data_IF_724778691419
#
_entry.id   IF_724778691419
#
_cell.length_a   1.000
_cell.length_b   1.000
_cell.length_c   1.000
_cell.angle_alpha   90.00
_cell.angle_beta   90.00
_cell.angle_gamma   90.00
#
_symmetry.space_group_name_H-M   'P 1'
#
loop_
_entity.id
_entity.type
_entity.pdbx_description
1 polymer ?
#
# COMPACT_ATOMS: atom_id res chain seq x y z
N UNK A 1 -13.55 50.27 -20.19
CA UNK A 1 -12.13 50.58 -19.96
C UNK A 1 -11.50 49.68 -19.09
N UNK A 2 -11.86 49.91 -17.87
CA UNK A 2 -11.26 49.02 -16.74
C UNK A 2 -11.14 47.25 -16.99
N UNK A 3 -11.93 46.68 -17.52
CA UNK A 3 -11.51 45.40 -17.30
C UNK A 3 -10.86 45.17 -18.78
N UNK A 4 -10.55 45.58 -19.72
CA UNK A 4 -9.47 45.65 -20.54
C UNK A 4 -8.35 45.69 -20.13
N UNK A 5 -8.27 46.74 -18.63
CA UNK A 5 -6.84 47.16 -18.49
C UNK A 5 -6.41 46.01 -17.56
N UNK A 6 -7.49 46.02 -16.84
CA UNK A 6 -7.06 44.52 -15.47
C UNK A 6 -6.63 43.33 -16.19
N UNK A 7 -6.72 42.91 -17.05
CA UNK A 7 -6.61 41.89 -18.62
C UNK A 7 -5.04 41.65 -18.90
N UNK A 8 -4.61 43.07 -19.49
CA UNK A 8 -3.76 43.33 -19.98
C UNK A 8 -2.63 43.99 -18.54
N UNK A 9 -2.57 43.67 -17.47
CA UNK A 9 -2.17 43.72 -15.84
C UNK A 9 -1.82 42.11 -15.62
N UNK A 10 -2.81 41.10 -16.67
CA UNK A 10 -2.82 40.02 -16.08
C UNK A 10 -0.87 39.30 -16.27
N UNK A 11 -0.03 39.40 -15.58
CA UNK A 11 1.49 38.31 -16.03
C UNK A 11 0.92 37.43 -16.03
N UNK A 12 1.63 36.88 -17.74
CA UNK A 12 1.87 35.37 -17.75
C UNK A 12 2.75 34.74 -16.82
N UNK A 13 2.39 33.97 -16.40
CA UNK A 13 3.28 33.43 -15.62
C UNK A 13 4.24 31.69 -16.60
N UNK A 14 5.30 31.60 -15.93
CA UNK A 14 5.99 30.26 -16.66
C UNK A 14 5.51 29.14 -15.94
N UNK A 15 4.95 27.89 -16.88
CA UNK A 15 4.47 26.84 -16.09
C UNK A 15 5.63 26.01 -15.74
N UNK A 16 6.48 26.31 -14.38
CA UNK A 16 7.35 25.67 -14.23
C UNK A 16 6.63 24.35 -13.33
N UNK A 17 5.76 24.80 -12.46
CA UNK A 17 5.36 23.52 -11.76
C UNK A 17 4.80 21.94 -12.27
N UNK A 18 4.18 22.81 -13.74
CA UNK A 18 3.79 21.35 -14.89
C UNK A 18 5.08 20.78 -14.85
N UNK A 19 5.98 21.68 -16.05
CA UNK A 19 7.49 21.06 -15.74
C UNK A 19 7.81 20.07 -15.00
N UNK A 20 8.11 20.28 -13.79
CA UNK A 20 8.81 20.08 -12.65
C UNK A 20 8.04 18.18 -12.01
N UNK A 21 6.92 18.78 -12.05
CA UNK A 21 5.91 17.34 -11.82
C UNK A 21 5.91 16.38 -12.83
N UNK A 22 5.61 16.88 -14.00
CA UNK A 22 6.22 15.91 -15.29
C UNK A 22 7.20 15.39 -15.32
N UNK A 23 7.85 15.72 -15.27
CA UNK A 23 9.83 14.95 -15.01
C UNK A 23 9.63 14.21 -13.58
N UNK A 24 9.79 14.91 -12.40
CA UNK A 24 9.55 13.62 -11.38
C UNK A 24 8.95 12.51 -11.52
N UNK A 25 7.91 12.75 -12.08
CA UNK A 25 6.40 11.46 -12.70
C UNK A 25 7.13 10.65 -13.34
N UNK A 26 7.78 11.04 -14.11
CA UNK A 26 8.58 10.71 -15.73
C UNK A 26 9.45 9.56 -15.35
N UNK A 27 10.51 10.14 -13.80
CA UNK A 27 11.62 9.85 -13.22
C UNK A 27 11.47 8.91 -12.56
N UNK A 28 10.23 8.92 -11.94
CA UNK A 28 10.17 7.57 -10.52
C UNK A 28 9.37 6.54 -11.44
N UNK A 29 8.75 6.63 -12.48
CA UNK A 29 8.15 5.56 -13.66
C UNK A 29 9.36 4.93 -13.83
N UNK A 30 10.74 5.64 -14.50
CA UNK A 30 11.70 4.78 -15.00
C UNK A 30 12.34 4.50 -14.72
N UNK A 31 13.13 4.81 -13.29
CA UNK A 31 13.57 3.97 -12.02
C UNK A 31 12.67 2.81 -11.71
N UNK A 32 11.21 3.06 -11.33
CA UNK A 32 10.26 2.17 -10.66
C UNK A 32 10.61 0.67 -11.89
N UNK A 33 10.53 0.95 -13.11
CA UNK A 33 10.69 -0.08 -14.22
C UNK A 33 11.88 -1.01 -14.06
N UNK A 34 12.98 0.30 -13.94
CA UNK A 34 14.50 -0.58 -14.03
C UNK A 34 14.41 -0.97 -12.44
N UNK A 35 14.06 -0.74 -11.34
CA UNK A 35 14.00 -1.47 -10.17
C UNK A 35 13.59 -2.50 -10.06
N UNK A 36 12.22 -2.92 -10.61
CA UNK A 36 11.11 -3.99 -10.41
C UNK A 36 10.39 -4.64 -11.38
N UNK A 37 10.42 -4.45 -12.82
CA UNK A 37 10.51 -4.73 -13.76
C UNK A 37 9.06 -4.54 -14.06
N UNK A 38 8.94 -5.37 -15.12
CA UNK A 38 7.10 -5.14 -15.51
C UNK A 38 6.57 -6.39 -14.71
N UNK A 39 4.89 -6.07 -14.58
CA UNK A 39 4.08 -7.51 -13.99
C UNK A 39 3.18 -7.87 -15.29
N UNK A 40 2.55 -8.82 -14.60
CA UNK A 40 1.59 -8.87 -16.27
C UNK A 40 0.72 -8.57 -16.41
N UNK A 41 0.52 -8.35 -17.77
CA UNK A 41 -0.38 -7.59 -18.70
C UNK A 41 -1.80 -8.26 -18.84
N UNK A 42 -3.02 -7.34 -18.50
CA UNK A 42 -4.12 -7.74 -18.78
C UNK A 42 -5.53 -7.13 -17.46
N UNK A 43 -6.21 -7.93 -17.60
CA UNK A 43 -7.83 -6.99 -17.10
C UNK A 43 -7.92 -8.34 -15.75
N UNK A 44 -7.67 -9.40 -15.85
CA UNK A 44 -7.62 -10.86 -15.00
C UNK A 44 -6.40 -10.77 -14.10
N UNK A 45 -7.05 -12.62 -13.22
CA UNK A 45 -5.64 -13.05 -12.63
C UNK A 45 -4.72 -13.74 -13.68
N UNK A 46 -3.56 -13.71 -13.64
CA UNK A 46 -2.58 -14.07 -14.00
C UNK A 46 -1.81 -15.63 -13.62
N UNK A 47 -2.18 -16.44 -13.77
CA UNK A 47 -1.83 -18.11 -12.68
C UNK A 47 -0.53 -18.33 -13.16
N UNK A 48 0.78 -18.27 -12.23
CA UNK A 48 1.66 -18.77 -12.59
C UNK A 48 2.05 -20.45 -11.87
N UNK A 49 2.37 -21.05 -12.30
CA UNK A 49 3.04 -22.32 -11.89
C UNK A 49 4.44 -23.09 -11.90
N UNK A 50 4.70 -24.16 -11.23
CA UNK A 50 5.90 -24.54 -11.04
C UNK A 50 5.92 -25.54 -10.15
N UNK A 51 6.94 -26.68 -10.68
CA UNK A 51 7.40 -27.39 -9.64
C UNK A 51 8.46 -26.70 -8.57
N UNK A 52 8.21 -27.36 -7.25
CA UNK A 52 9.10 -26.27 -6.17
C UNK A 52 9.08 -27.29 -5.17
N UNK A 53 10.48 -27.00 -4.78
CA UNK A 53 10.59 -28.16 -3.11
C UNK A 53 10.28 -27.66 -1.69
N UNK A 54 8.80 -27.98 -1.34
CA UNK A 54 7.80 -27.33 -0.01
C UNK A 54 9.02 -28.06 1.15
N UNK A 55 8.59 -27.53 1.92
CA UNK A 55 9.25 -28.22 3.59
C UNK A 55 8.51 -29.65 3.84
N UNK A 56 8.06 -30.55 2.91
CA UNK A 56 7.96 -31.53 3.12
C UNK A 56 9.00 -32.29 2.25
N UNK A 57 10.13 -32.00 1.53
CA UNK A 57 11.02 -32.39 0.86
C UNK A 57 11.26 -32.88 -0.85
N UNK A 58 9.76 -32.59 -1.10
CA UNK A 58 8.99 -33.55 -2.34
C UNK A 58 8.83 -32.34 -3.29
N UNK A 59 8.72 -32.28 -4.49
CA UNK A 59 8.78 -31.53 -5.26
C UNK A 59 7.23 -31.86 -5.37
N UNK A 60 6.48 -30.49 -5.58
CA UNK A 60 5.08 -30.42 -5.50
C UNK A 60 5.00 -29.15 -7.10
N UNK A 61 4.03 -29.65 -6.94
CA UNK A 61 3.34 -28.28 -8.22
C UNK A 61 2.42 -27.46 -7.33
N UNK A 62 3.08 -26.15 -7.66
CA UNK A 62 2.41 -25.13 -6.82
C UNK A 62 2.09 -23.84 -7.97
N UNK A 63 0.78 -23.10 -7.69
CA UNK A 63 0.10 -22.95 -8.52
C UNK A 63 -0.11 -21.45 -7.58
N UNK A 64 0.26 -20.14 -8.25
CA UNK A 64 -0.12 -18.54 -7.48
C UNK A 64 -0.73 -17.82 -8.61
N UNK A 65 -1.52 -16.65 -8.20
CA UNK A 65 -2.50 -16.25 -8.82
C UNK A 65 -1.94 -14.49 -8.33
N UNK A 66 -1.79 -13.60 -9.12
CA UNK A 66 -1.80 -12.22 -8.67
C UNK A 66 -2.41 -11.84 -10.02
N UNK A 67 -3.40 -10.37 -9.39
CA UNK A 67 -3.75 -9.73 -10.57
C UNK A 67 -2.54 -8.91 -11.59
N UNK A 68 -3.40 -9.43 -12.90
CA UNK A 68 -3.08 -8.47 -14.14
C UNK A 68 -3.34 -6.92 -14.16
N UNK A 69 -2.26 -6.13 -14.63
CA UNK A 69 -2.21 -4.44 -14.69
C UNK A 69 -2.26 -4.54 -16.70
N UNK A 70 -3.24 -3.92 -16.80
CA UNK A 70 -3.37 -3.14 -18.66
C UNK A 70 -2.49 -2.13 -18.49
N UNK A 71 -1.91 -1.24 -17.62
CA UNK A 71 -1.42 -0.35 -17.96
C UNK A 71 0.62 0.07 -17.72
N UNK A 72 0.69 -1.73 -18.44
CA UNK A 72 2.32 -1.84 -18.78
C UNK A 72 3.44 -1.35 -17.39
N UNK A 73 3.40 -1.96 -16.14
CA UNK A 73 4.23 -1.62 -15.21
C UNK A 73 4.36 -2.65 -14.26
N UNK A 74 4.93 -1.83 -12.59
CA UNK A 74 5.36 -2.64 -11.70
C UNK A 74 3.73 -3.96 -11.38
N UNK A 75 4.68 -4.43 -10.76
CA UNK A 75 3.30 -5.27 -9.75
C UNK A 75 2.31 -4.59 -8.38
N UNK A 76 1.30 -4.95 -8.02
CA UNK A 76 0.64 -3.95 -7.00
C UNK A 76 1.39 -4.49 -6.14
N UNK A 77 1.77 -5.24 -5.70
CA UNK A 77 2.94 -5.34 -4.33
C UNK A 77 4.37 -4.63 -4.22
N UNK A 78 4.83 -4.09 -5.63
CA UNK A 78 5.81 -3.32 -6.17
C UNK A 78 5.86 -2.11 -5.45
N UNK A 79 4.74 -1.41 -6.68
CA UNK A 79 3.61 -0.40 -6.02
C UNK A 79 3.52 -0.01 -4.43
N UNK A 80 2.85 -0.83 -3.69
CA UNK A 80 2.79 -0.65 -1.99
C UNK A 80 3.86 -0.28 -1.73
N UNK A 81 4.88 -1.51 -2.03
CA UNK A 81 6.43 -1.28 -1.43
C UNK A 81 7.11 0.45 -2.20
N UNK A 82 6.54 0.50 -3.38
CA UNK A 82 7.49 2.30 -3.67
C UNK A 82 6.30 3.42 -3.34
N UNK A 83 5.66 3.10 -2.05
CA UNK A 83 5.11 4.33 -1.71
C UNK A 83 3.56 4.57 -2.46
N UNK A 84 2.73 3.53 -3.17
CA UNK A 84 1.25 3.95 -3.68
C UNK A 84 0.78 3.95 -1.88
N UNK A 85 -0.85 4.11 -1.92
CA UNK A 85 -1.62 4.55 -0.96
C UNK A 85 -1.97 3.68 -0.74
N UNK A 86 -2.05 2.99 0.31
CA UNK A 86 -2.63 1.23 0.69
C UNK A 86 -2.63 1.91 2.35
N UNK A 87 -3.93 1.65 2.78
CA UNK A 87 -4.44 1.82 4.54
C UNK A 87 -3.78 1.17 5.39
N UNK A 88 -3.41 -0.44 4.91
CA UNK A 88 -3.15 -0.82 6.01
C UNK A 88 -1.51 -0.74 6.09
N UNK A 89 -0.97 0.59 5.28
CA UNK A 89 0.89 0.95 5.74
C UNK A 89 0.59 1.91 6.45
N UNK A 90 -0.47 3.02 6.30
CA UNK A 90 -0.87 3.67 6.60
C UNK A 90 -1.08 4.34 8.07
N UNK A 91 -2.20 3.08 8.73
CA UNK A 91 -2.50 3.23 10.13
C UNK A 91 -2.91 1.63 10.19
N UNK A 92 -3.10 1.21 11.70
CA UNK A 92 -3.56 -0.19 12.26
C UNK A 92 -5.03 -0.40 11.79
N UNK A 93 -4.71 -1.85 11.35
CA UNK A 93 -6.15 -2.33 10.62
C UNK A 93 -6.73 -3.42 11.46
N UNK A 94 -8.08 -3.65 11.60
CA UNK A 94 -8.38 -4.73 13.22
C UNK A 94 -8.68 -5.58 12.14
N UNK A 95 -8.55 -6.15 10.97
CA UNK A 95 -8.57 -7.77 10.15
C UNK A 95 -7.32 -8.05 10.32
N UNK A 96 -6.23 -7.29 9.67
CA UNK A 96 -4.77 -7.51 9.91
C UNK A 96 -4.36 -8.25 11.04
N UNK A 97 -4.81 -7.20 12.58
CA UNK A 97 -3.92 -7.29 13.68
C UNK A 97 -4.76 -9.22 13.93
N UNK A 98 -6.40 -8.80 14.02
CA UNK A 98 -6.88 -10.30 14.09
C UNK A 98 -6.05 -11.33 13.57
N UNK A 99 -5.99 -10.87 12.17
CA UNK A 99 -5.38 -12.25 10.96
C UNK A 99 -3.62 -13.06 11.97
N UNK A 100 -3.12 -11.39 12.26
CA UNK A 100 -1.36 -11.73 13.08
C UNK A 100 -1.61 -12.39 14.54
N UNK A 101 -2.95 -12.04 15.19
CA UNK A 101 -3.10 -12.83 16.74
C UNK A 101 -3.85 -14.19 16.84
N UNK A 102 -4.15 -14.62 15.01
CA UNK A 102 -4.51 -15.63 15.16
C UNK A 102 -3.74 -16.84 14.96
N UNK A 103 -2.59 -16.21 13.65
CA UNK A 103 -1.32 -16.83 13.06
C UNK A 103 -0.80 -17.15 14.38
N UNK A 104 0.06 -15.96 15.15
CA UNK A 104 0.58 -16.42 16.66
C UNK A 104 -0.05 -17.11 17.53
N UNK A 105 -1.59 -17.63 17.40
CA UNK A 105 -1.96 -18.52 18.85
C UNK A 105 -1.81 -19.80 18.08
N UNK A 106 -1.91 -20.25 16.64
CA UNK A 106 -1.76 -21.36 15.79
C UNK A 106 0.18 -21.73 16.04
N UNK A 107 1.15 -20.17 15.83
CA UNK A 107 2.62 -20.72 16.07
C UNK A 107 2.29 -21.77 17.71
N UNK A 108 2.01 -20.67 18.48
CA UNK A 108 2.41 -21.62 20.09
C UNK A 108 1.93 -22.89 19.90
N UNK A 109 1.25 -23.37 19.77
CA UNK A 109 1.00 -24.70 19.67
C UNK A 109 1.71 -25.71 18.72
N UNK A 110 2.57 -25.19 18.14
CA UNK A 110 3.57 -25.85 16.86
C UNK A 110 4.72 -26.54 17.61
N UNK A 111 5.46 -27.00 16.65
CA UNK A 111 6.39 -28.22 17.30
C UNK A 111 7.88 -28.65 16.07
N UNK A 112 8.93 -28.48 16.72
CA UNK A 112 9.61 -29.03 15.57
C UNK A 112 9.66 -30.45 15.09
N UNK A 113 9.56 -30.71 13.80
CA UNK A 113 9.64 -31.90 13.08
C UNK A 113 11.02 -32.29 12.87
N UNK A 114 11.78 -33.36 13.49
CA UNK A 114 12.94 -33.67 13.56
C UNK A 114 12.91 -35.02 12.47
N UNK A 115 13.73 -34.81 11.40
CA UNK A 115 13.71 -36.42 10.19
C UNK A 115 14.94 -37.15 10.90
N UNK A 116 14.16 -38.55 10.22
CA UNK A 116 14.99 -39.93 10.38
C UNK A 116 15.27 -40.30 9.33
N UNK A 117 15.13 -40.11 8.67
CA UNK A 117 15.23 -40.71 6.73
C UNK A 117 15.25 -39.99 5.76
N UNK A 118 15.91 -39.18 5.91
CA UNK A 118 15.75 -38.04 3.90
C UNK A 118 14.24 -37.82 3.90
N UNK A 119 13.37 -38.26 4.90
CA UNK A 119 11.86 -38.15 4.13
C UNK A 119 11.24 -37.06 4.78
N UNK A 120 9.96 -36.27 4.14
CA UNK A 120 9.55 -34.68 4.89
C UNK A 120 9.20 -34.68 5.91
N UNK A 121 8.55 -33.94 6.69
CA UNK A 121 7.33 -33.69 7.83
C UNK A 121 5.95 -33.98 7.91
N UNK A 122 5.41 -35.40 6.85
CA UNK A 122 4.36 -35.67 6.60
C UNK A 122 4.38 -37.68 6.96
N UNK A 123 5.74 -37.76 6.52
CA UNK A 123 5.65 -39.46 6.67
C UNK A 123 6.71 -40.38 7.49
N UNK A 124 7.57 -40.04 7.72
CA UNK A 124 8.42 -40.58 9.02
C UNK A 124 9.21 -39.52 9.36
N UNK A 125 8.20 -38.92 10.02
CA UNK A 125 9.10 -37.75 11.16
C UNK A 125 8.83 -38.03 12.54
N UNK A 126 9.97 -37.56 13.18
CA UNK A 126 9.63 -37.75 14.75
C UNK A 126 9.09 -35.66 15.54
N UNK A 127 7.87 -35.55 15.96
CA UNK A 127 7.50 -34.62 16.03
C UNK A 127 8.09 -34.44 17.59
N UNK A 128 8.76 -33.50 18.29
CA UNK A 128 9.33 -33.35 19.83
C UNK A 128 8.45 -32.32 19.74
N UNK A 129 7.17 -32.15 20.63
CA UNK A 129 6.57 -31.33 21.51
C UNK A 129 6.51 -31.24 22.97
N UNK A 130 6.98 -30.15 23.65
CA UNK A 130 7.33 -30.00 25.03
C UNK A 130 5.51 -29.96 25.29
N UNK A 131 5.46 -30.32 26.75
CA UNK A 131 4.29 -30.65 27.54
C UNK A 131 4.30 -31.28 29.09
N UNK A 132 3.55 -30.78 29.68
CA UNK A 132 3.68 -30.80 31.15
C UNK A 132 4.52 -32.82 31.46
N UNK A 133 3.69 -33.33 30.71
CA UNK A 133 4.47 -34.82 30.93
C UNK A 133 5.74 -34.87 30.55
N UNK A 134 6.15 -34.32 29.13
CA UNK A 134 7.75 -34.42 28.85
C UNK A 134 8.11 -33.00 28.78
N UNK A 135 8.51 -32.45 29.56
CA UNK A 135 8.73 -30.95 29.69
C UNK A 135 10.25 -30.57 28.85
N UNK A 136 10.39 -29.42 28.10
CA UNK A 136 11.54 -29.03 27.61
C UNK A 136 12.66 -28.45 28.76
N UNK A 137 14.06 -27.94 27.70
CA UNK A 137 15.08 -27.38 28.63
C UNK A 137 14.68 -26.18 29.44
N UNK A 138 14.83 -26.69 30.76
CA UNK A 138 14.68 -25.74 31.94
C UNK A 138 12.87 -25.56 32.25
N UNK A 139 12.35 -27.29 32.58
CA UNK A 139 10.57 -26.93 32.74
C UNK A 139 9.93 -26.26 31.92
N UNK A 140 9.65 -25.77 30.20
CA UNK A 140 9.38 -25.14 29.72
C UNK A 140 8.24 -26.33 28.78
N UNK A 141 7.46 -25.54 28.96
CA UNK A 141 5.87 -26.69 28.59
C UNK A 141 5.42 -25.91 26.90
N UNK A 142 5.85 -25.13 26.17
CA UNK A 142 5.32 -24.09 25.13
C UNK A 142 6.83 -24.61 23.88
N UNK A 143 6.16 -25.44 23.06
CA UNK A 143 6.54 -25.79 21.52
C UNK A 143 7.83 -25.67 21.51
N UNK A 144 8.79 -26.82 21.56
CA UNK A 144 9.90 -27.17 20.72
C UNK A 144 10.03 -26.34 19.43
N UNK A 145 11.20 -25.57 18.86
CA UNK A 145 11.47 -24.61 17.67
C UNK A 145 12.45 -25.75 17.09
N UNK A 146 12.64 -25.55 15.89
CA UNK A 146 13.80 -26.43 15.23
C UNK A 146 15.07 -25.39 15.21
N UNK A 147 16.30 -25.69 15.53
CA UNK A 147 17.60 -24.65 15.37
C UNK A 147 17.34 -23.68 16.32
N UNK A 148 16.18 -23.36 17.54
CA UNK A 148 15.85 -22.36 18.43
C UNK A 148 15.55 -23.21 19.70
N UNK A 149 16.87 -22.47 20.59
CA UNK A 149 15.97 -22.87 21.85
C UNK A 149 17.07 -21.69 22.60
N UNK A 150 16.19 -21.17 23.59
CA UNK A 150 16.65 -20.48 24.63
C UNK A 150 17.85 -20.59 25.28
N UNK A 151 18.62 -21.83 26.11
CA UNK A 151 19.09 -22.30 26.63
C UNK A 151 20.77 -22.50 25.94
N UNK A 152 20.55 -22.53 24.50
CA UNK A 152 21.79 -22.88 23.77
C UNK A 152 21.82 -21.08 23.05
N UNK A 153 20.80 -20.04 22.92
CA UNK A 153 21.64 -18.82 22.36
C UNK A 153 22.27 -18.18 23.28
N UNK A 154 23.62 -17.38 22.46
CA UNK A 154 24.26 -16.82 23.43
C UNK A 154 23.86 -15.14 23.12
N UNK A 155 23.13 -14.82 22.31
CA UNK A 155 22.81 -13.64 21.87
C UNK A 155 21.74 -13.41 20.95
N UNK A 156 20.33 -13.05 21.67
CA UNK A 156 20.04 -12.48 23.08
C UNK A 156 20.60 -13.70 24.09
N UNK A 157 21.15 -13.68 25.21
CA UNK A 157 21.04 -14.95 26.41
C UNK A 157 20.03 -14.72 27.24
N UNK A 158 19.53 -16.01 27.13
CA UNK A 158 17.90 -15.95 28.25
C UNK A 158 18.54 -16.65 29.33
N UNK A 159 18.98 -15.73 30.09
CA UNK A 159 19.23 -15.65 31.96
C UNK A 159 18.58 -14.64 32.91
N UNK A 160 18.25 -14.67 33.77
CA UNK A 160 18.35 -13.88 34.87
C UNK A 160 18.75 -12.58 34.96
N UNK A 161 18.14 -11.19 35.15
CA UNK A 161 16.40 -11.06 35.32
C UNK A 161 15.33 -11.12 33.54
N UNK A 162 16.24 -11.42 32.78
CA UNK A 162 15.79 -11.47 31.07
C UNK A 162 15.83 -12.41 30.97
N UNK A 163 14.85 -13.91 31.11
CA UNK A 163 14.57 -14.99 30.75
C UNK A 163 13.53 -14.59 29.52
N UNK A 164 13.97 -15.47 28.59
CA UNK A 164 13.03 -15.82 27.62
C UNK A 164 11.19 -16.29 27.79
N UNK A 165 10.18 -16.09 27.94
CA UNK A 165 9.27 -16.66 28.19
C UNK A 165 8.91 -17.91 27.52
N UNK A 166 8.15 -18.76 28.59
CA UNK A 166 7.93 -19.79 28.07
C UNK A 166 7.04 -19.76 26.91
N UNK A 167 6.20 -18.68 26.21
CA UNK A 167 5.40 -18.82 25.34
C UNK A 167 6.36 -18.22 23.89
N UNK A 168 6.31 -19.34 22.74
CA UNK A 168 7.34 -19.20 21.90
C UNK A 168 7.05 -18.21 20.99
N UNK A 169 6.18 -17.01 21.06
CA UNK A 169 5.83 -16.07 20.18
C UNK A 169 6.33 -15.18 20.60
N UNK A 170 6.98 -14.99 21.52
CA UNK A 170 7.72 -13.77 22.00
C UNK A 170 9.38 -14.07 22.43
N UNK A 171 9.80 -15.01 21.97
CA UNK A 171 11.26 -15.03 22.10
C UNK A 171 11.78 -14.49 20.53
N UNK A 172 12.70 -13.77 21.56
CA UNK A 172 14.18 -12.87 20.42
C UNK A 172 14.75 -13.83 18.94
N UNK A 173 14.96 -12.96 18.03
CA UNK A 173 16.11 -13.82 16.93
C UNK A 173 16.92 -14.32 17.97
N UNK A 174 17.77 -15.45 17.79
CA UNK A 174 18.89 -15.82 18.43
C UNK A 174 20.06 -15.80 16.90
N UNK A 175 20.93 -14.96 17.36
CA UNK A 175 22.14 -14.59 16.35
C UNK A 175 23.26 -15.37 16.38
N UNK A 176 23.20 -15.93 17.42
CA UNK A 176 24.37 -16.52 17.61
C UNK A 176 24.14 -17.80 18.71
N UNK A 177 24.29 -19.10 18.02
CA UNK A 177 24.12 -20.44 18.77
C UNK A 177 25.88 -20.74 19.72
N UNK A 178 25.31 -21.68 20.26
CA UNK A 178 26.53 -22.46 21.46
C UNK A 178 26.21 -23.51 20.14
N UNK A 179 26.14 -23.71 19.34
CA UNK A 179 26.34 -25.06 18.66
C UNK A 179 26.87 -24.49 16.82
N UNK A 180 27.12 -23.18 16.87
CA UNK A 180 27.55 -22.96 15.85
C UNK A 180 29.23 -23.37 15.33
N UNK A 181 29.50 -23.47 16.38
CA UNK A 181 31.29 -24.20 16.73
C UNK A 181 31.25 -25.74 16.06
N UNK A 182 31.72 -25.85 15.55
CA UNK A 182 31.74 -27.77 14.97
C UNK A 182 32.26 -28.36 15.74
N UNK A 183 32.58 -28.56 16.98
CA UNK A 183 32.93 -29.40 18.29
C UNK A 183 31.44 -29.51 19.27
N UNK A 184 30.87 -29.02 19.41
CA UNK A 184 29.33 -29.26 20.50
C UNK A 184 28.21 -30.01 19.97
N UNK A 185 28.09 -30.61 18.78
CA UNK A 185 26.84 -31.08 18.15
C UNK A 185 27.24 -32.97 18.55
N UNK A 186 28.05 -32.93 19.28
CA UNK A 186 28.45 -34.66 19.94
C UNK A 186 28.10 -34.61 21.78
N UNK A 187 28.12 -33.09 21.98
CA UNK A 187 27.30 -33.04 23.78
C UNK A 187 25.87 -33.24 23.78
N UNK A 188 25.24 -32.66 22.82
CA UNK A 188 24.11 -32.51 23.32
C UNK A 188 23.08 -33.68 23.45
N UNK A 189 22.80 -34.08 24.82
CA UNK A 189 22.02 -35.08 24.56
C UNK A 189 20.55 -35.41 24.34
N UNK A 190 19.93 -36.18 24.40
CA UNK A 190 18.52 -36.68 23.64
C UNK A 190 17.49 -34.85 24.02
N UNK A 191 17.84 -34.46 25.15
CA UNK A 191 17.25 -33.25 25.33
C UNK A 191 17.16 -32.30 24.43
N UNK A 192 18.68 -31.90 23.50
CA UNK A 192 18.49 -31.17 22.81
C UNK A 192 18.65 -31.45 21.24
N UNK A 193 18.08 -32.34 20.70
CA UNK A 193 18.14 -33.13 19.01
C UNK A 193 17.37 -31.95 18.14
N UNK A 194 16.76 -31.55 18.51
CA UNK A 194 15.75 -30.22 17.55
C UNK A 194 16.50 -29.24 17.39
N UNK A 195 17.73 -28.58 18.51
CA UNK A 195 19.01 -27.58 17.92
C UNK A 195 20.15 -28.91 17.04
N UNK A 196 20.18 -29.62 16.62
CA UNK A 196 21.08 -30.55 16.30
C UNK A 196 20.60 -30.79 14.61
N UNK A 197 19.58 -30.46 13.77
CA UNK A 197 19.29 -30.65 12.76
C UNK A 197 19.74 -29.32 11.79
N UNK A 198 19.69 -29.99 10.34
CA UNK A 198 20.20 -28.60 9.64
C UNK A 198 18.50 -28.12 9.44
N UNK A 199 18.07 -26.69 9.83
CA UNK A 199 17.05 -25.96 9.36
C UNK A 199 16.48 -25.60 7.90
N UNK A 200 15.75 -26.32 7.06
CA UNK A 200 15.61 -25.98 5.61
C UNK A 200 14.87 -24.77 5.44
N UNK A 201 13.77 -25.06 6.48
CA UNK A 201 12.36 -24.14 6.24
C UNK A 201 12.52 -22.74 7.47
N UNK A 202 12.25 -21.63 6.67
CA UNK A 202 12.15 -20.87 7.49
C UNK A 202 10.94 -19.59 7.33
N UNK A 203 10.29 -18.62 8.18
CA UNK A 203 9.71 -16.96 7.72
C UNK A 203 10.17 -17.31 6.42
N UNK A 204 8.81 -17.27 5.67
CA UNK A 204 8.50 -15.88 3.94
C UNK A 204 7.08 -15.70 4.77
N UNK A 205 7.77 -13.84 4.40
CA UNK A 205 6.42 -13.14 3.84
C UNK A 205 5.68 -12.97 2.58
N UNK A 206 4.33 -13.22 2.30
CA UNK A 206 3.58 -13.42 0.78
C UNK A 206 2.65 -12.18 0.91
N UNK A 207 2.26 -12.18 -0.27
CA UNK A 207 1.05 -11.15 -0.68
C UNK A 207 1.05 -10.07 -0.08
N UNK A 208 -0.10 -8.95 -0.47
CA UNK A 208 0.28 -7.71 -0.42
C UNK A 208 -0.35 -7.98 1.64
N UNK A 209 -1.04 -8.48 1.96
CA UNK A 209 -1.58 -8.32 3.49
C UNK A 209 -0.45 -8.96 4.44
N UNK A 210 0.46 -9.18 4.20
CA UNK A 210 1.82 -9.26 4.90
C UNK A 210 1.64 -10.76 5.96
N UNK A 211 1.14 -12.18 4.88
CA UNK A 211 1.13 -13.06 5.31
C UNK A 211 2.12 -13.84 5.35
N UNK A 212 2.77 -14.69 6.51
CA UNK A 212 4.24 -15.12 7.15
C UNK A 212 3.15 -16.68 7.25
N UNK A 213 4.25 -17.53 6.44
CA UNK A 213 4.35 -18.82 6.16
C UNK A 213 5.77 -19.38 6.29
N UNK A 214 5.97 -20.44 6.92
CA UNK A 214 7.19 -21.23 7.43
C UNK A 214 7.40 -21.92 6.03
N UNK A 215 8.33 -21.64 5.22
CA UNK A 215 8.62 -22.71 4.00
C UNK A 215 10.07 -22.35 3.56
N UNK A 216 10.13 -23.04 2.46
CA UNK A 216 11.93 -23.72 1.77
C UNK A 216 11.66 -22.06 0.95
N UNK A 217 13.28 -21.97 0.81
CA UNK A 217 14.24 -20.37 -0.05
C UNK A 217 13.20 -20.72 -1.42
N UNK A 218 13.16 -22.23 -2.22
CA UNK A 218 12.68 -21.79 -3.11
C UNK A 218 11.41 -21.76 -3.51
N UNK A 219 10.46 -21.90 -2.66
CA UNK A 219 9.28 -21.94 -1.93
C UNK A 219 8.61 -20.24 -2.17
N UNK A 220 9.66 -19.58 -0.93
CA UNK A 220 9.54 -18.30 -1.09
C UNK A 220 9.82 -17.44 -2.26
N UNK A 221 10.93 -17.75 -3.31
CA UNK A 221 11.72 -16.75 -4.48
C UNK A 221 10.63 -17.43 -5.42
N UNK A 222 9.81 -18.66 -5.36
CA UNK A 222 9.27 -18.90 -6.42
C UNK A 222 7.59 -18.15 -6.19
N UNK A 223 6.84 -18.03 -5.36
CA UNK A 223 6.00 -16.67 -4.94
C UNK A 223 6.29 -14.94 -4.67
N UNK A 224 7.66 -14.81 -4.83
CA UNK A 224 8.37 -13.50 -5.18
C UNK A 224 7.55 -13.19 -3.64
N UNK A 225 7.91 -13.55 -2.72
CA UNK A 225 8.17 -13.50 -0.98
C UNK A 225 9.13 -12.65 -0.59
N UNK A 226 9.36 -12.47 0.56
CA UNK A 226 10.49 -12.42 1.31
C UNK A 226 11.04 -13.35 2.39
N UNK A 227 12.37 -13.82 2.06
CA UNK A 227 12.56 -14.85 3.12
C UNK A 227 13.34 -14.12 3.97
N UNK A 228 13.25 -15.15 5.42
CA UNK A 228 14.32 -14.83 6.63
C UNK A 228 14.87 -15.50 6.92
N UNK A 229 15.87 -15.89 6.69
CA UNK A 229 17.55 -16.92 7.09
C UNK A 229 17.12 -16.57 8.53
N UNK A 230 17.36 -15.56 8.94
CA UNK A 230 17.66 -15.22 10.75
C UNK A 230 16.95 -15.65 11.24
N UNK A 231 15.12 -15.86 11.11
CA UNK A 231 14.28 -15.82 11.87
C UNK A 231 13.96 -17.39 11.96
N UNK A 232 13.51 -18.13 12.82
CA UNK A 232 12.63 -19.73 12.61
C UNK A 232 10.90 -19.32 12.92
N UNK A 233 10.15 -18.08 13.68
CA UNK A 233 9.22 -18.12 13.73
C UNK A 233 8.52 -16.67 13.26
N UNK A 234 7.38 -17.13 12.95
CA UNK A 234 6.26 -16.10 12.16
C UNK A 234 6.43 -14.60 13.16
N UNK A 235 6.23 -15.18 14.35
CA UNK A 235 6.23 -14.04 15.42
C UNK A 235 7.71 -13.05 15.51
N UNK A 236 8.58 -13.75 14.76
CA UNK A 236 9.63 -12.90 14.71
C UNK A 236 10.06 -12.01 13.73
N UNK A 237 9.36 -11.59 12.86
CA UNK A 237 9.54 -10.73 11.41
C UNK A 237 8.32 -10.14 11.56
N UNK A 238 7.87 -8.74 10.55
CA UNK A 238 7.33 -7.97 10.60
C UNK A 238 6.47 -8.33 9.20
N UNK A 239 6.27 -9.24 8.47
CA UNK A 239 5.85 -9.24 7.17
C UNK A 239 4.99 -7.84 6.79
N UNK A 240 4.98 -7.15 7.65
CA UNK A 240 3.56 -5.98 6.76
C UNK A 240 4.64 -4.65 6.56
N UNK A 241 6.37 -4.74 7.58
CA UNK A 241 7.07 -3.64 7.63
C UNK A 241 7.88 -4.08 5.69
N UNK A 242 8.05 -5.06 5.41
CA UNK A 242 8.68 -5.91 4.63
C UNK A 242 7.42 -5.17 3.15
N UNK A 243 6.82 -5.38 2.95
CA UNK A 243 5.63 -5.36 1.69
C UNK A 243 5.29 -3.57 1.64
N UNK A 244 5.28 -3.14 3.03
CA UNK A 244 5.04 -1.65 2.41
C UNK A 244 6.17 -0.96 2.42
N UNK A 245 7.45 -1.42 3.17
CA UNK A 245 8.59 -0.83 2.28
C UNK A 245 8.67 0.98 2.40
N UNK A 246 10.07 1.52 1.68
CA UNK A 246 10.81 2.45 1.16
C UNK A 246 11.05 3.30 2.78
N UNK A 247 10.28 3.51 3.62
CA UNK A 247 10.71 3.45 4.85
C UNK A 247 10.28 2.59 6.14
N UNK A 248 11.07 2.59 6.97
CA UNK A 248 10.54 1.19 8.66
C UNK A 248 9.24 1.75 9.10
N UNK A 249 8.67 1.19 9.65
CA UNK A 249 7.77 1.54 10.40
C UNK A 249 8.26 2.39 11.68
N UNK A 250 8.04 3.52 12.56
CA UNK A 250 8.62 4.17 13.18
C UNK A 250 8.45 3.35 14.81
N UNK A 251 8.07 2.24 14.79
CA UNK A 251 7.55 1.15 15.63
C UNK A 251 7.20 -0.27 15.39
N UNK A 252 7.48 -1.19 15.47
CA UNK A 252 7.58 -2.62 14.77
C UNK A 252 5.94 -2.87 15.29
N UNK A 253 5.44 -3.24 13.81
CA UNK A 253 3.77 -3.79 14.07
C UNK A 253 3.28 -2.80 13.77
N UNK A 254 3.33 -1.59 14.14
CA UNK A 254 2.59 -0.09 14.29
C UNK A 254 2.66 0.59 12.84
N UNK A 255 1.61 0.57 11.82
CA UNK A 255 1.69 1.02 10.86
C UNK A 255 1.42 3.01 10.91
N UNK A 256 2.85 3.25 10.35
CA UNK A 256 2.35 5.04 10.66
C UNK A 256 2.89 5.71 9.09
N UNK A 257 2.27 5.35 8.03
CA UNK A 257 3.22 5.79 6.81
C UNK A 257 2.12 6.70 6.14
N UNK A 258 1.33 7.97 6.74
CA UNK A 258 0.90 8.62 6.52
C UNK A 258 1.37 9.69 5.10
N UNK A 259 2.53 9.57 4.37
CA UNK A 259 3.51 10.19 3.86
C UNK A 259 2.72 9.50 2.34
N UNK A 260 2.19 8.02 2.46
CA UNK A 260 1.64 7.41 1.35
C UNK A 260 0.45 8.37 0.61
N UNK A 261 -0.18 9.30 1.16
CA UNK A 261 -1.08 10.09 0.48
C UNK A 261 -1.00 11.18 -0.40
N UNK A 262 0.79 11.62 0.00
CA UNK A 262 2.01 12.14 -1.27
C UNK A 262 2.19 11.43 -2.11
N UNK A 263 3.34 10.75 -1.58
CA UNK A 263 4.00 10.07 -2.30
C UNK A 263 3.12 9.30 -3.73
N UNK A 264 1.96 8.55 -3.54
CA UNK A 264 1.51 8.06 -4.02
C UNK A 264 0.59 9.13 -5.33
N UNK A 265 1.21 10.47 -5.19
CA UNK A 265 0.41 11.14 -6.47
C UNK A 265 1.50 11.18 -7.54
N UNK A 266 2.84 10.80 -6.89
CA UNK A 266 4.34 10.34 -8.12
C UNK A 266 4.12 9.37 -8.37
N UNK A 267 4.20 8.23 -8.09
CA UNK A 267 4.03 7.03 -8.04
C UNK A 267 3.08 6.70 -9.55
N UNK A 268 3.16 5.83 -10.66
CA UNK A 268 1.83 5.52 -11.56
C UNK A 268 1.94 3.98 -11.64
N UNK A 269 0.77 3.39 -11.92
CA UNK A 269 1.09 2.27 -12.49
C UNK A 269 1.14 1.73 -13.22
N UNK A 270 2.22 2.25 -14.69
CA UNK A 270 2.45 1.88 -15.75
C UNK A 270 2.75 3.02 -17.12
N UNK A 271 3.16 2.48 -17.84
CA UNK A 271 3.70 3.88 -19.20
C UNK A 271 2.47 4.19 -19.58
N UNK A 272 1.39 3.49 -19.71
CA UNK A 272 0.04 4.05 -20.49
C UNK A 272 -0.77 5.01 -19.46
N UNK A 273 -0.74 4.70 -18.46
CA UNK A 273 -0.88 5.38 -17.09
C UNK A 273 -0.10 7.00 -16.90
N UNK A 274 0.57 6.92 -16.69
CA UNK A 274 1.89 7.78 -16.79
C UNK A 274 1.37 8.92 -18.17
N UNK A 275 1.56 8.12 -19.46
CA UNK A 275 0.85 8.71 -20.53
C UNK A 275 -0.03 9.65 -20.50
N UNK A 276 -1.07 9.23 -20.31
CA UNK A 276 -2.71 9.94 -20.03
C UNK A 276 -2.56 11.21 -19.11
N UNK A 277 -1.69 10.51 -17.85
CA UNK A 277 -1.29 11.99 -16.71
C UNK A 277 -0.41 12.71 -17.62
N UNK A 278 0.46 12.65 -18.26
CA UNK A 278 1.16 13.96 -18.89
C UNK A 278 0.24 14.52 -20.02
N UNK A 279 -0.58 14.06 -20.58
CA UNK A 279 -1.10 14.58 -21.30
C UNK A 279 -2.24 15.23 -21.02
N UNK A 280 -2.75 15.02 -19.82
CA UNK A 280 -3.75 15.95 -19.11
C UNK A 280 -3.16 17.04 -18.30
N UNK A 281 -1.62 16.74 -18.00
CA UNK A 281 -1.39 18.47 -17.63
C UNK A 281 -0.55 19.10 -18.59
N UNK A 282 0.15 18.50 -19.64
CA UNK A 282 0.38 19.10 -20.19
C UNK A 282 -0.95 19.89 -21.25
N UNK A 283 -1.63 19.73 -21.36
CA UNK A 283 -3.21 20.04 -22.63
C UNK A 283 -3.84 21.37 -21.20
N UNK A 284 -4.41 20.76 -20.05
CA UNK A 284 -4.79 21.57 -19.00
C UNK A 284 -4.43 22.55 -18.07
N UNK A 285 -2.93 21.34 -17.27
CA UNK A 285 -2.50 21.86 -16.26
C UNK A 285 -1.68 23.67 -16.81
N UNK A 286 -0.89 23.43 -17.74
CA UNK A 286 0.28 24.25 -18.29
C UNK A 286 -0.63 25.59 -18.21
N UNK A 287 -1.90 25.35 -19.09
CA UNK A 287 -2.51 26.69 -19.40
C UNK A 287 -2.97 27.64 -17.55
N UNK A 288 -3.29 26.53 -17.02
CA UNK A 288 -3.79 27.37 -15.75
C UNK A 288 -2.63 27.58 -14.98
N UNK A 289 -1.90 26.66 -15.07
CA UNK A 289 -0.48 27.42 -14.58
C UNK A 289 0.03 28.79 -15.08
N UNK A 290 -0.21 28.90 -16.42
CA UNK A 290 0.02 30.56 -17.41
C UNK A 290 -0.90 31.45 -16.37
N UNK A 291 -2.21 31.48 -16.50
CA UNK A 291 -2.90 32.29 -15.82
C UNK A 291 -2.78 32.18 -14.50
N UNK A 292 -2.87 31.28 -13.55
CA UNK A 292 -2.95 31.67 -12.04
C UNK A 292 -1.67 31.37 -11.58
N UNK A 293 -0.65 31.19 -12.03
CA UNK A 293 0.73 31.25 -11.55
C UNK A 293 0.92 29.22 -11.05
N UNK A 294 2.66 29.61 -10.88
CA UNK A 294 2.77 28.38 -10.68
C UNK A 294 2.45 27.60 -8.95
N UNK A 295 2.07 28.58 -7.85
CA UNK A 295 2.38 28.11 -6.49
C UNK A 295 0.75 27.84 -5.99
N UNK A 296 0.00 28.62 -7.27
CA UNK A 296 -1.55 28.69 -6.55
C UNK A 296 -1.81 27.13 -7.28
N UNK A 297 -1.57 26.83 -8.33
CA UNK A 297 -1.55 25.46 -9.33
C UNK A 297 -1.30 24.33 -8.35
N UNK A 298 -0.25 24.32 -8.21
CA UNK A 298 0.65 23.83 -7.14
C UNK A 298 0.19 23.31 -5.57
N UNK A 299 -0.78 24.04 -4.85
CA UNK A 299 -1.25 24.10 -3.67
C UNK A 299 -2.49 23.12 -4.09
N UNK A 300 -3.46 23.88 -5.49
CA UNK A 300 -4.82 23.40 -5.55
C UNK A 300 -4.47 21.47 -5.74
N UNK A 301 -3.33 21.57 -6.99
CA UNK A 301 -2.95 20.19 -7.52
C UNK A 301 -2.72 19.06 -6.56
N UNK A 302 -1.86 19.36 -5.63
CA UNK A 302 -1.58 18.90 -4.44
C UNK A 302 -2.21 18.83 -3.49
N UNK A 303 -3.09 19.59 -2.92
CA UNK A 303 -4.00 19.21 -2.07
C UNK A 303 -5.08 18.37 -2.08
N UNK A 304 -5.44 18.45 -3.32
CA UNK A 304 -6.54 18.22 -3.86
C UNK A 304 -6.68 16.01 -3.93
N UNK A 305 -5.30 16.31 -4.25
CA UNK A 305 -4.76 14.85 -4.67
C UNK A 305 -4.91 13.83 -3.16
N UNK A 306 -4.57 14.60 -1.79
CA UNK A 306 -3.91 13.91 -0.60
C UNK A 306 -5.23 14.07 0.17
N UNK A 307 -6.37 15.43 -0.54
CA UNK A 307 -7.86 15.09 0.13
C UNK A 307 -8.31 14.05 -0.45
N UNK A 308 -8.10 13.27 -1.87
CA UNK A 308 -8.54 12.42 -2.87
C UNK A 308 -8.06 10.99 -1.93
N UNK A 309 -6.76 11.33 -1.94
CA UNK A 309 -5.88 9.76 -1.49
C UNK A 309 -6.41 9.35 -0.04
N UNK A 310 -6.79 10.41 0.88
CA UNK A 310 -7.41 10.54 2.10
C UNK A 310 -8.68 9.58 2.18
N UNK A 311 -9.77 10.31 1.63
CA UNK A 311 -11.18 9.53 1.37
C UNK A 311 -10.75 7.87 0.55
N UNK A 312 -9.98 7.94 -0.41
CA UNK A 312 -10.19 6.80 -1.00
C UNK A 312 -9.56 5.70 0.27
N UNK A 313 -8.20 6.24 0.74
CA UNK A 313 -7.47 5.22 2.15
C UNK A 313 -8.53 4.95 3.72
N UNK A 314 -9.83 5.80 3.34
CA UNK A 314 -10.93 5.33 4.24
C UNK A 314 -12.43 4.20 3.52
N UNK A 315 -12.53 4.62 2.44
CA UNK A 315 -13.44 3.80 2.37
C UNK A 315 -13.36 2.92 0.92
N UNK A 316 -11.83 2.69 0.83
CA UNK A 316 -11.25 1.52 -0.49
C UNK A 316 -9.62 1.11 0.50
N UNK A 317 -9.71 0.49 1.78
CA UNK A 317 -8.44 0.34 2.31
C UNK A 317 -7.93 -0.50 1.52
N UNK A 318 -8.08 -1.38 1.02
CA UNK A 318 -7.06 -2.89 0.53
C UNK A 318 -6.68 -2.70 -0.96
N UNK A 319 -6.75 -1.49 -1.54
CA UNK A 319 -6.39 -1.41 -2.79
C UNK A 319 -5.61 -0.71 -3.43
N UNK A 320 -4.38 -0.90 -3.55
CA UNK A 320 -3.56 -0.12 -3.83
C UNK A 320 -3.41 0.62 -5.00
N UNK A 321 -3.06 2.73 -4.60
CA UNK A 321 -3.65 3.67 -5.68
C UNK A 321 -2.88 4.53 -6.02
N UNK A 322 -2.41 4.39 -7.07
CA UNK A 322 -1.44 5.62 -7.38
C UNK A 322 -1.41 6.34 -8.73
N UNK A 323 -0.95 7.45 -8.79
CA UNK A 323 -1.29 8.83 -9.84
C UNK A 323 -2.12 9.72 -9.31
N UNK A 324 -2.07 10.40 -9.64
CA UNK A 324 -2.35 12.00 -9.48
C UNK A 324 -4.27 12.13 -9.88
N UNK A 325 -4.57 10.99 -9.45
CA UNK A 325 -6.11 10.92 -10.32
C UNK A 325 -6.69 12.32 -9.78
N UNK A 326 -7.04 12.29 -8.33
CA UNK A 326 -7.53 12.99 -7.34
C UNK A 326 -7.28 14.82 -7.51
N UNK A 327 -6.14 15.59 -8.18
CA UNK A 327 -5.38 16.08 -8.00
C UNK A 327 -5.51 16.27 -9.81
N UNK A 328 -5.87 15.57 -10.89
CA UNK A 328 -7.29 16.22 -11.93
C UNK A 328 -8.67 16.32 -12.44
N UNK A 329 -8.99 15.93 -10.85
CA UNK A 329 -10.40 16.18 -10.56
C UNK A 329 -10.29 17.30 -9.93
N UNK A 330 -9.16 17.54 -9.27
CA UNK A 330 -9.24 19.23 -8.82
C UNK A 330 -8.55 20.20 -9.53
N UNK A 331 -8.47 19.68 -10.72
CA UNK A 331 -7.89 20.82 -12.04
C UNK A 331 -9.01 20.92 -12.54
N UNK A 332 -10.47 20.17 -12.95
CA UNK A 332 -11.36 19.97 -13.34
C UNK A 332 -12.31 21.21 -12.77
N UNK A 333 -12.36 20.40 -11.57
CA UNK A 333 -12.92 21.69 -10.89
C UNK A 333 -12.57 23.35 -10.85
N UNK A 334 -11.08 23.67 -10.74
CA UNK A 334 -10.18 24.59 -11.09
C UNK A 334 -10.69 25.08 -12.51
N UNK A 335 -10.63 24.50 -13.63
CA UNK A 335 -11.59 24.95 -14.53
C UNK A 335 -13.32 25.53 -14.84
N UNK A 336 -13.54 24.53 -13.92
CA UNK A 336 -15.21 24.69 -13.50
C UNK A 336 -15.39 26.18 -13.42
N UNK A 337 -14.80 26.69 -11.93
CA UNK A 337 -14.64 27.94 -11.36
C UNK A 337 -14.05 29.02 -11.84
N UNK A 338 -13.20 28.45 -12.83
CA UNK A 338 -12.74 29.94 -13.79
C UNK A 338 -13.75 30.19 -14.96
N UNK A 339 -14.43 29.40 -15.46
CA UNK A 339 -15.34 29.34 -16.26
C UNK A 339 -16.67 30.42 -15.20
N UNK A 340 -17.29 30.02 -14.15
CA UNK A 340 -18.04 30.56 -13.21
C UNK A 340 -17.39 32.13 -12.89
N UNK A 341 -16.14 32.30 -12.83
CA UNK A 341 -15.65 33.55 -12.18
C UNK A 341 -15.67 34.66 -13.72
N UNK A 342 -15.14 33.90 -14.78
CA UNK A 342 -15.39 34.55 -16.57
C UNK A 342 -16.62 35.14 -16.70
N UNK A 343 -17.66 34.63 -16.07
CA UNK A 343 -19.31 34.29 -16.70
C UNK A 343 -19.69 35.16 -17.72
N UNK A 344 -18.87 36.64 -17.55
CA UNK A 344 -19.08 38.16 -18.50
C UNK A 344 -18.71 38.44 -19.50
N UNK A 345 -17.29 37.76 -19.55
CA UNK A 345 -16.68 37.70 -20.44
C UNK A 345 -16.59 36.63 -21.51
N UNK A 346 -17.00 35.28 -21.25
CA UNK A 346 -17.21 34.33 -22.03
C UNK A 346 -18.12 34.53 -22.88
N UNK A 347 -18.36 34.49 -24.56
CA UNK A 347 -19.23 34.68 -25.56
C UNK A 347 -20.40 33.52 -25.61
N UNK A 348 -20.06 32.51 -24.75
CA UNK A 348 -21.01 30.84 -24.21
C UNK A 348 -20.85 30.57 -23.02
N UNK A 349 -20.85 30.99 -21.80
CA UNK A 349 -20.56 30.38 -20.72
C UNK A 349 -21.77 29.41 -19.89
N UNK A 350 -22.88 29.05 -20.37
CA UNK A 350 -23.76 28.01 -20.47
C UNK A 350 -23.36 26.87 -20.61
N UNK A 351 -22.66 27.23 -22.43
CA UNK A 351 -22.13 26.01 -22.97
C UNK A 351 -20.75 25.40 -22.74
N UNK A 352 -20.03 26.24 -21.87
CA UNK A 352 -18.69 26.33 -21.30
C UNK A 352 -18.83 24.95 -20.33
N UNK A 353 -19.56 25.70 -19.34
CA UNK A 353 -20.02 24.85 -18.00
C UNK A 353 -20.59 23.24 -18.20
N UNK A 354 -21.25 23.32 -18.84
CA UNK A 354 -21.96 22.61 -19.62
C UNK A 354 -21.56 20.89 -20.20
N UNK A 355 -19.94 21.74 -20.68
CA UNK A 355 -19.54 20.47 -21.32
C UNK A 355 -18.15 20.11 -20.21
N UNK A 356 -18.29 21.01 -19.89
CA UNK A 356 -17.50 20.50 -18.11
C UNK A 356 -17.82 19.67 -17.27
N UNK A 357 -18.90 19.93 -16.85
CA UNK A 357 -20.16 19.11 -16.38
C UNK A 357 -19.77 17.54 -17.20
N UNK A 358 -20.15 17.82 -18.13
CA UNK A 358 -21.31 16.61 -19.03
C UNK A 358 -19.39 15.53 -18.75
N UNK A 359 -18.18 16.06 -19.36
CA UNK A 359 -16.52 15.80 -18.96
C UNK A 359 -16.60 14.88 -17.53
N UNK A 360 -16.97 15.90 -16.09
CA UNK A 360 -16.65 15.64 -15.03
C UNK A 360 -17.18 13.93 -14.74
N UNK A 361 -18.74 13.94 -15.53
CA UNK A 361 -19.84 13.35 -15.37
C UNK A 361 -19.54 12.20 -16.22
N UNK A 362 -18.87 12.16 -17.29
CA UNK A 362 -18.18 11.38 -17.88
C UNK A 362 -17.31 10.29 -17.69
N UNK A 363 -16.44 10.94 -16.94
CA UNK A 363 -15.38 10.44 -16.29
C UNK A 363 -15.30 9.64 -15.01
N UNK A 364 -16.79 10.54 -14.29
CA UNK A 364 -17.15 9.20 -13.04
C UNK A 364 -17.61 8.03 -13.65
N UNK A 365 -18.63 8.50 -14.93
CA UNK A 365 -19.04 6.80 -14.86
C UNK A 365 -17.77 6.14 -15.79
N UNK A 366 -16.95 6.40 -16.57
CA UNK A 366 -15.71 5.49 -16.40
C UNK A 366 -15.25 5.50 -15.54
N UNK A 367 -14.93 6.04 -14.31
CA UNK A 367 -14.61 5.37 -12.96
C UNK A 367 -14.97 4.62 -12.50
N UNK A 368 -16.71 3.60 -12.98
CA UNK A 368 -16.37 2.49 -12.06
C UNK A 368 -15.88 1.36 -13.05
N UNK A 369 -15.05 1.64 -13.90
CA UNK A 369 -14.24 0.53 -14.04
C UNK A 369 -13.21 0.11 -13.09
N UNK A 370 -12.51 -1.63 -13.37
CA UNK A 370 -11.18 -1.77 -12.56
C UNK A 370 -10.45 -0.44 -12.98
N UNK A 371 -9.34 -0.91 -11.51
CA UNK A 371 -8.52 -0.15 -11.06
C UNK A 371 -8.44 1.47 -11.38
N UNK A 372 -9.85 2.13 -11.22
CA UNK A 372 -10.26 3.70 -11.03
C UNK A 372 -10.46 3.50 -9.48
N UNK A 373 -10.36 5.27 -9.66
CA UNK A 373 -10.95 5.28 -7.56
C UNK A 373 -11.62 6.44 -7.43
N UNK A 374 -13.51 6.21 -7.31
CA UNK A 374 -13.93 7.42 -7.82
C UNK A 374 -13.79 8.10 -6.38
N UNK A 375 -13.38 7.48 -4.72
CA UNK A 375 -13.65 8.32 -4.01
C UNK A 375 -12.89 9.45 -4.43
N UNK A 376 -11.52 8.67 -4.94
CA UNK A 376 -10.30 9.79 -4.64
C UNK A 376 -10.48 11.31 -5.40
N UNK A 377 -11.41 10.42 -6.87
CA UNK A 377 -12.44 11.72 -8.29
C UNK A 377 -12.72 12.79 -6.95
N UNK A 378 -13.77 12.04 -6.59
CA UNK A 378 -15.12 12.88 -5.42
C UNK A 378 -14.38 13.88 -4.82
N UNK A 379 -13.89 13.54 -3.71
CA UNK A 379 -12.96 14.49 -2.62
C UNK A 379 -12.27 15.63 -3.36
N UNK A 380 -11.45 15.03 -3.99
CA UNK A 380 -10.59 15.26 -5.27
C UNK A 380 -10.91 16.71 -5.61
N UNK A 381 -11.97 16.64 -6.71
CA UNK A 381 -12.50 17.25 -6.99
C UNK A 381 -13.85 18.54 -5.88
N UNK A 382 -14.09 18.21 -4.97
CA UNK A 382 -14.75 18.47 -3.68
C UNK A 382 -14.01 19.75 -3.48
N UNK A 383 -12.30 19.38 -2.84
CA UNK A 383 -11.56 20.00 -2.08
C UNK A 383 -11.14 21.02 -3.19
N UNK A 384 -10.79 20.36 -4.23
CA UNK A 384 -10.32 21.13 -5.36
C UNK A 384 -10.70 22.85 -5.96
N UNK A 385 -12.19 22.35 -6.09
CA UNK A 385 -13.11 23.51 -5.74
C UNK A 385 -13.28 24.24 -5.00
N UNK A 386 -13.29 24.18 -3.02
CA UNK A 386 -12.80 25.03 -2.53
C UNK A 386 -11.56 25.89 -2.32
N UNK A 387 -10.58 24.90 -2.92
CA UNK A 387 -9.11 25.61 -3.02
C UNK A 387 -9.20 26.73 -3.91
N UNK A 388 -9.75 26.16 -5.32
CA UNK A 388 -9.78 27.04 -6.47
C UNK A 388 -10.59 28.48 -6.31
N UNK A 389 -11.59 28.29 -5.30
CA UNK A 389 -12.56 29.22 -5.19
C UNK A 389 -11.77 30.19 -4.29
N UNK A 390 -10.89 29.71 -3.43
CA UNK A 390 -10.01 30.25 -2.03
C UNK A 390 -9.19 31.39 -3.65
N UNK A 391 -8.09 30.44 -4.06
CA UNK A 391 -6.77 30.86 -4.49
C UNK A 391 -6.65 31.70 -5.87
N UNK A 392 -8.00 31.40 -6.49
CA UNK A 392 -7.91 31.93 -7.99
C UNK A 392 -8.13 33.30 -8.13
N UNK A 393 -7.11 34.12 -8.76
CA UNK A 393 -7.15 35.20 -8.95
C UNK A 393 -8.88 35.80 -9.72
N UNK A 394 -9.48 36.35 -8.88
CA UNK A 394 -10.70 37.45 -9.44
C UNK A 394 -10.45 38.54 -10.02
N UNK A 395 -11.55 38.98 -11.13
CA UNK A 395 -11.47 40.44 -11.51
C UNK A 395 -12.79 40.79 -10.22
N UNK A 396 -12.41 41.70 -9.91
CA UNK A 396 -13.97 42.54 -8.74
C UNK A 396 -13.85 44.06 -9.24
N UNK A 397 -15.32 44.38 -9.15
CA UNK A 397 -15.84 45.82 -9.29
C UNK A 397 -16.27 46.28 -8.23
N UNK A 398 -15.49 47.07 -7.80
CA UNK A 398 -15.56 47.95 -6.72
C UNK A 398 -15.44 47.49 -5.19
N UNK A 399 -15.68 48.02 -4.27
CA UNK A 399 -15.42 47.90 -2.79
C UNK A 399 -16.47 46.58 -1.94
N UNK A 400 -17.97 46.54 -2.96
CA UNK A 400 -18.58 45.83 -2.56
C UNK A 400 -18.26 44.24 -2.61
N UNK A 401 -18.08 44.24 -4.03
CA UNK A 401 -17.55 42.76 -4.51
C UNK A 401 -16.42 42.47 -3.97
N UNK A 402 -15.20 43.60 -3.61
CA UNK A 402 -14.12 43.05 -2.82
C UNK A 402 -14.50 42.52 -1.26
N UNK A 403 -15.21 43.12 -0.65
CA UNK A 403 -15.64 42.58 0.62
C UNK A 403 -16.31 41.15 0.25
N UNK A 404 -17.40 40.67 -0.83
CA UNK A 404 -17.95 39.74 -0.88
C UNK A 404 -16.77 38.50 -1.55
N UNK A 405 -16.15 38.86 -1.90
CA UNK A 405 -14.98 38.35 -2.32
C UNK A 405 -13.83 37.55 -1.28
N UNK A 406 -13.69 38.26 -0.32
CA UNK A 406 -12.73 38.43 1.02
C UNK A 406 -13.46 37.02 1.70
N UNK A 407 -15.02 37.33 2.11
CA UNK A 407 -15.87 36.39 2.60
C UNK A 407 -15.68 35.19 2.21
N UNK A 408 -15.91 34.85 0.95
CA UNK A 408 -16.38 33.48 -0.33
C UNK A 408 -14.50 33.15 0.35
N UNK A 409 -13.83 33.76 0.15
CA UNK A 409 -12.42 33.32 0.55
C UNK A 409 -11.99 32.58 1.96
N UNK A 410 -12.59 33.41 2.88
CA UNK A 410 -12.59 32.62 4.14
C UNK A 410 -13.28 31.02 4.54
N UNK A 411 -14.71 31.52 3.79
CA UNK A 411 -15.93 30.50 3.74
C UNK A 411 -15.09 29.02 3.26
N UNK A 412 -14.37 28.99 2.18
CA UNK A 412 -13.89 27.96 1.13
C UNK A 412 -12.99 28.08 2.18
N UNK A 413 -11.88 28.39 2.80
CA UNK A 413 -10.93 27.79 3.14
C UNK A 413 -11.06 27.18 4.78
N UNK A 414 -12.29 27.54 5.19
CA UNK A 414 -12.73 27.29 6.49
C UNK A 414 -12.87 26.01 6.36
N UNK A 415 -14.13 25.86 4.95
CA UNK A 415 -15.00 24.36 4.46
C UNK A 415 -13.59 23.54 4.22
N UNK A 416 -12.96 23.78 3.28
CA UNK A 416 -11.05 23.10 3.29
C UNK A 416 -10.67 22.47 4.34
N UNK A 417 -10.72 23.62 5.16
CA UNK A 417 -9.73 22.55 6.45
C UNK A 417 -10.27 21.96 7.61
N UNK A 418 -11.97 22.36 7.79
CA UNK A 418 -13.27 21.52 8.28
C UNK A 418 -13.17 20.00 7.64
N UNK A 419 -13.49 19.69 5.97
CA UNK A 419 -13.42 18.67 5.11
C UNK A 419 -11.88 18.09 5.79
N UNK A 420 -10.52 18.72 5.56
CA UNK A 420 -9.60 17.65 6.03
C UNK A 420 -9.05 16.87 7.19
N UNK A 421 -9.89 18.09 8.07
CA UNK A 421 -9.75 17.43 9.39
C UNK A 421 -10.96 16.16 9.63
N UNK A 422 -11.88 16.72 9.08
CA UNK A 422 -12.88 15.25 9.21
C UNK A 422 -12.44 13.90 8.27
N UNK A 423 -11.56 14.14 7.35
CA UNK A 423 -11.36 13.08 7.04
C UNK A 423 -10.14 12.52 7.87
N UNK A 424 -8.97 13.28 8.05
CA UNK A 424 -8.04 12.51 9.15
C UNK A 424 -8.97 12.03 10.50
N UNK A 425 -9.93 12.96 11.36
CA UNK A 425 -10.88 12.23 12.24
C UNK A 425 -11.43 10.87 11.62
N UNK A 426 -12.01 10.41 10.67
CA UNK A 426 -12.87 9.71 10.09
C UNK A 426 -11.53 8.07 9.82
N UNK A 427 -10.42 8.62 9.42
CA UNK A 427 -8.93 7.99 8.82
C UNK A 427 -9.09 7.07 9.97
N UNK A 428 -8.32 7.59 11.22
CA UNK A 428 -8.22 7.31 12.76
C UNK A 428 -9.30 6.68 13.58
N UNK A 429 -10.79 7.83 13.53
CA UNK A 429 -11.13 6.91 14.91
C UNK A 429 -12.93 6.24 14.23
N UNK A 430 -13.40 6.08 12.90
CA UNK A 430 -14.36 5.48 12.59
C UNK A 430 -14.11 5.23 10.80
N UNK A 431 -12.83 4.09 10.71
CA UNK A 431 -12.83 3.42 9.32
C UNK A 431 -13.92 2.41 9.05
N UNK A 432 -14.06 3.11 7.67
CA UNK A 432 -15.23 2.32 7.12
C UNK A 432 -14.48 0.88 6.58
N UNK A 433 -14.07 -0.29 7.35
CA UNK A 433 -14.23 -0.83 6.89
C UNK A 433 -15.07 -1.94 6.56
N UNK A 434 -16.51 -2.14 6.71
CA UNK A 434 -17.56 -2.97 6.13
C UNK A 434 -18.05 -2.67 5.70
N UNK A 435 -18.24 -1.47 4.75
CA UNK A 435 -18.79 -0.55 3.50
C UNK A 435 -18.95 -1.45 2.22
N UNK A 436 -19.84 -2.46 2.68
CA UNK A 436 -19.83 -3.28 1.14
C UNK A 436 -20.44 -2.69 0.04
N UNK A 437 -21.42 -1.53 0.12
CA UNK A 437 -22.16 -0.81 -0.40
C UNK A 437 -21.07 0.13 -1.09
N UNK A 438 -20.02 0.69 -0.23
CA UNK A 438 -18.83 1.59 -0.87
C UNK A 438 -18.01 1.24 -2.34
N UNK A 439 -17.53 -0.54 -1.93
CA UNK A 439 -17.35 -1.05 -2.86
C UNK A 439 -17.38 -1.12 -4.70
N UNK A 440 -18.75 -0.70 -4.35
CA UNK A 440 -19.78 -0.15 -5.52
C UNK A 440 -19.82 0.50 -6.34
N UNK A 441 -19.14 1.58 -5.47
CA UNK A 441 -19.16 3.03 -5.80
C UNK A 441 -18.10 3.11 -6.74
N UNK A 442 -17.11 2.30 -7.00
CA UNK A 442 -15.84 2.22 -7.33
C UNK A 442 -15.75 1.20 -8.74
N UNK A 443 -16.16 0.00 -8.30
CA UNK A 443 -16.31 -0.35 -9.11
C UNK A 443 -17.28 -1.79 -9.29
N UNK A 444 -18.15 -1.64 -10.66
CA UNK A 444 -19.33 -2.66 -10.86
C UNK A 444 -18.81 -3.71 -11.06
N UNK A 445 -18.94 -5.05 -10.69
CA UNK A 445 -18.74 -6.21 -11.42
C UNK A 445 -19.60 -6.76 -12.63
N UNK A 446 -19.21 -6.16 -14.25
CA UNK A 446 -19.82 -6.13 -15.43
C UNK A 446 -19.64 -7.80 -15.43
N UNK A 447 -18.42 -8.43 -15.45
CA UNK A 447 -17.95 -9.73 -15.81
C UNK A 447 -17.13 -10.43 -14.26
N UNK A 448 -17.08 -11.48 -13.93
CA UNK A 448 -16.82 -12.27 -13.26
C UNK A 448 -14.63 -11.77 -12.69
N UNK A 449 -14.42 -11.53 -11.45
CA UNK A 449 -12.97 -11.24 -11.34
C UNK A 449 -12.37 -9.41 -11.53
N UNK A 450 -13.55 -8.51 -12.57
CA UNK A 450 -13.15 -7.64 -12.96
C UNK A 450 -12.53 -6.71 -11.58
N UNK A 451 -13.44 -6.65 -10.53
CA UNK A 451 -13.25 -6.30 -9.25
C UNK A 451 -12.74 -6.61 -8.13
N UNK A 452 -12.02 -8.02 -8.81
CA UNK A 452 -11.76 -8.94 -7.55
C UNK A 452 -10.53 -8.21 -6.84
N UNK A 453 -10.02 -8.09 -5.47
CA UNK A 453 -9.27 -8.19 -4.64
C UNK A 453 -7.47 -8.13 -5.37
N UNK A 454 -6.71 -7.07 -4.73
CA UNK A 454 -5.58 -7.59 -5.54
C UNK A 454 -4.30 -8.14 -4.49
N UNK A 455 -4.99 -9.23 -3.76
CA UNK A 455 -4.10 -10.13 -3.01
C UNK A 455 -4.09 -11.42 -3.52
N UNK A 456 -2.82 -11.77 -3.61
CA UNK A 456 -1.95 -13.37 -3.78
C UNK A 456 -2.64 -14.85 -3.49
N UNK A 457 -3.13 -15.23 -4.39
CA UNK A 457 -3.80 -16.71 -3.90
C UNK A 457 -2.74 -17.93 -4.15
N UNK A 458 -2.16 -18.37 -3.35
CA UNK A 458 -1.12 -19.21 -3.31
C UNK A 458 -2.32 -20.56 -3.11
N UNK A 459 -2.31 -21.54 -3.92
CA UNK A 459 -2.83 -22.92 -3.94
C UNK A 459 -1.79 -24.18 -4.47
N UNK A 460 -1.39 -24.85 -3.48
CA UNK A 460 -1.02 -26.22 -3.49
C UNK A 460 -1.96 -27.26 -4.03
N UNK A 461 -0.95 -27.40 -5.72
CA UNK A 461 -2.37 -28.80 -6.55
C UNK A 461 -1.78 -30.04 -5.19
N UNK A 462 -2.55 -30.34 -4.09
CA UNK A 462 -2.35 -31.61 -3.87
C UNK A 462 -2.51 -32.71 -4.95
N UNK A 463 -1.53 -33.75 -5.54
CA UNK A 463 -2.00 -35.52 -5.98
C UNK A 463 -2.57 -36.01 -4.91
N UNK A 464 -3.74 -35.35 -4.47
CA UNK A 464 -4.65 -35.98 -3.65
C UNK A 464 -6.30 -35.21 -3.53
#
# INVERSE_FOLDING_TARGET
EDVARQLDELTDYRPYFTWWVSTVQTLVLLLSLLCYGFGPVGFGRHTHTGQVMLKSLSLQQVEWEEPASFWLGPRAADLIHLGAKFAPCMRRDARIARAIAASARRERDTACCIRNDDSGCNTISTWKKWSSGDSGPGGRISGSVCGLDPKFCEAPRSIAPHEWPDDITKWPICRKSVLDGSAAAGRAGHAAEHMACEVIAHPCCIGVHGQCVITTSEHCSFVKGHFHEEASLCSQVSCLDDVCGMLPFMRRRRPDQLYRAWTSLFVHAGLLHLAATLALQWLFMRDLEKMAGPVRIAVIYLGSGVAGNMASAIFEPYRAEVGPAGSHFGLLACLIVEVIGAWHLLKHPKRSLMKLIGLAMSLFLLGLLPWIDNFAHVFGFVFGFLLSYALLPFITFGPYERRRKIVLVWVCMVSAAGMLCALITLFYAAPAYECTACAYFTCVPFAPDMCASQDVRVRQIDGV
#
